data_IF_974202329842
#
_entry.id   IF_974202329842
#
_cell.length_a   1.000
_cell.length_b   1.000
_cell.length_c   1.000
_cell.angle_alpha   90.00
_cell.angle_beta   90.00
_cell.angle_gamma   90.00
#
_symmetry.space_group_name_H-M   'P 1'
#
loop_
_entity.id
_entity.type
_entity.pdbx_description
1 polymer ?
#
# COMPACT_ATOMS: atom_id res chain seq x y z
N UNK A 1 -4.39 25.07 0.47
CA UNK A 1 -3.57 26.39 0.84
C UNK A 1 -3.64 26.52 2.54
N UNK A 2 -4.81 25.62 3.00
CA UNK A 2 -5.08 25.14 4.51
C UNK A 2 -3.91 24.18 5.04
N UNK A 3 -4.10 23.41 4.36
CA UNK A 3 -3.36 21.85 4.46
C UNK A 3 -1.67 22.64 4.83
N UNK A 4 -1.40 23.20 3.64
CA UNK A 4 0.15 23.71 3.50
C UNK A 4 0.80 24.45 5.38
N UNK A 5 -0.63 24.63 6.26
CA UNK A 5 -0.43 25.56 6.79
C UNK A 5 0.68 24.29 8.47
N UNK A 6 -0.03 23.39 8.01
CA UNK A 6 0.57 22.11 9.00
C UNK A 6 2.50 21.63 9.19
N UNK A 7 2.75 21.53 10.24
CA UNK A 7 4.31 21.19 9.88
C UNK A 7 3.87 19.76 10.49
N UNK A 8 4.46 18.37 9.43
CA UNK A 8 4.51 17.27 9.61
C UNK A 8 5.59 16.24 9.75
N UNK A 9 7.22 17.60 10.17
CA UNK A 9 8.00 16.87 10.15
C UNK A 9 8.49 16.49 11.88
N UNK A 10 7.69 16.80 12.49
CA UNK A 10 8.08 16.33 13.89
C UNK A 10 6.33 15.02 14.50
N UNK A 11 6.66 14.30 15.21
CA UNK A 11 6.01 13.19 15.52
C UNK A 11 5.60 13.50 17.14
N UNK A 12 4.94 13.23 18.22
CA UNK A 12 4.69 13.96 19.42
C UNK A 12 4.81 12.50 20.00
N UNK A 13 5.99 12.25 20.80
CA UNK A 13 6.47 11.40 20.83
C UNK A 13 6.10 10.58 22.50
N UNK A 14 5.32 11.65 23.30
CA UNK A 14 4.01 10.94 24.37
C UNK A 14 2.73 10.38 24.24
N UNK A 15 2.63 10.71 22.50
CA UNK A 15 1.85 9.80 22.17
C UNK A 15 1.35 8.30 22.02
N UNK A 16 1.03 7.59 21.66
CA UNK A 16 0.64 5.95 21.22
C UNK A 16 1.52 6.05 19.92
N UNK A 17 0.96 6.72 19.28
CA UNK A 17 1.66 6.56 17.32
C UNK A 17 3.07 7.18 17.88
N UNK A 18 3.39 8.11 18.85
CA UNK A 18 4.67 8.26 18.54
C UNK A 18 6.05 7.70 19.05
N UNK A 19 4.95 6.64 20.23
CA UNK A 19 5.76 5.70 21.01
C UNK A 19 6.48 4.65 19.90
N UNK A 20 5.19 4.47 18.74
CA UNK A 20 6.08 3.41 17.62
C UNK A 20 6.90 3.42 17.13
N UNK A 21 7.71 5.01 16.85
CA UNK A 21 8.70 5.45 15.63
C UNK A 21 9.79 6.36 16.86
N UNK A 22 9.97 5.56 17.78
CA UNK A 22 11.39 6.41 18.92
C UNK A 22 12.50 6.62 17.80
N UNK A 23 12.79 6.11 16.86
CA UNK A 23 13.92 6.32 16.22
C UNK A 23 13.95 7.28 14.77
N UNK A 24 12.25 8.11 14.50
CA UNK A 24 12.34 8.72 13.61
C UNK A 24 12.62 10.29 13.94
N UNK A 25 13.63 10.72 13.08
CA UNK A 25 14.19 12.17 12.50
C UNK A 25 12.75 12.98 13.00
N UNK A 26 13.55 13.77 13.88
CA UNK A 26 12.29 15.27 14.35
C UNK A 26 13.29 16.11 13.30
N UNK A 27 12.26 17.02 12.16
CA UNK A 27 12.31 17.72 10.76
C UNK A 27 11.97 18.92 11.41
N UNK A 28 12.14 20.06 11.27
CA UNK A 28 11.22 20.95 11.58
C UNK A 28 11.13 21.75 9.77
N UNK A 29 9.78 22.39 9.78
CA UNK A 29 9.25 23.10 8.71
C UNK A 29 9.26 22.41 7.53
N UNK A 30 8.43 21.10 7.47
CA UNK A 30 8.13 19.88 6.28
C UNK A 30 6.49 19.99 6.29
N UNK A 31 6.49 20.23 5.63
CA UNK A 31 4.75 20.77 4.70
C UNK A 31 4.48 19.07 3.80
N UNK A 32 3.12 19.02 4.49
CA UNK A 32 2.58 17.96 3.51
C UNK A 32 2.28 17.95 1.88
N UNK A 33 3.23 17.01 1.50
CA UNK A 33 3.81 17.64 -0.44
C UNK A 33 2.10 16.95 -1.16
N UNK A 34 1.98 17.86 -2.08
CA UNK A 34 0.76 17.29 -2.97
C UNK A 34 1.49 15.92 -3.87
N UNK A 35 0.85 15.14 -4.17
CA UNK A 35 0.94 14.25 -5.32
C UNK A 35 1.88 14.38 -6.50
N UNK A 36 1.44 15.52 -7.32
CA UNK A 36 2.20 16.17 -8.18
C UNK A 36 3.80 16.67 -7.75
N UNK A 37 3.99 16.89 -6.47
CA UNK A 37 5.47 17.36 -6.13
C UNK A 37 6.39 16.18 -5.85
N UNK A 38 5.52 14.95 -5.77
CA UNK A 38 6.32 13.83 -5.15
C UNK A 38 6.45 13.21 -6.39
N UNK A 39 5.46 12.86 -7.54
CA UNK A 39 5.51 12.48 -8.42
C UNK A 39 6.67 13.48 -9.87
N UNK A 40 6.73 14.60 -9.52
CA UNK A 40 7.84 15.37 -10.46
C UNK A 40 9.30 15.04 -9.70
N UNK A 41 9.54 14.89 -8.27
CA UNK A 41 10.52 15.17 -7.60
C UNK A 41 11.00 13.08 -8.39
N UNK A 42 9.85 12.31 -8.28
CA UNK A 42 10.12 10.84 -8.52
C UNK A 42 10.81 10.56 -10.01
N UNK A 43 10.53 11.38 -10.78
CA UNK A 43 10.71 12.11 -12.43
C UNK A 43 12.32 12.19 -12.30
N UNK A 44 12.89 12.89 -11.72
CA UNK A 44 14.38 12.76 -11.53
C UNK A 44 14.85 11.74 -11.65
N UNK A 45 16.38 11.70 -12.68
CA UNK A 45 17.13 10.95 -12.45
C UNK A 45 17.74 10.13 -11.58
N UNK A 46 17.90 10.57 -10.21
CA UNK A 46 17.86 9.86 -8.67
C UNK A 46 17.41 9.04 -8.48
N UNK A 47 15.99 8.94 -9.38
CA UNK A 47 14.75 7.98 -8.64
C UNK A 47 14.30 7.00 -10.23
N UNK A 48 15.18 7.13 -10.82
CA UNK A 48 15.08 6.13 -11.95
C UNK A 48 14.42 4.93 -11.76
N UNK A 49 15.26 3.89 -11.04
CA UNK A 49 14.56 2.33 -10.34
C UNK A 49 13.82 2.86 -9.50
N UNK A 50 13.33 3.85 -9.50
CA UNK A 50 11.95 3.92 -8.05
C UNK A 50 10.81 3.22 -8.80
N UNK A 51 10.03 2.06 -8.05
CA UNK A 51 8.97 2.00 -8.50
C UNK A 51 7.72 2.03 -7.48
N UNK A 52 6.27 2.75 -7.59
CA UNK A 52 5.81 3.39 -7.00
C UNK A 52 4.52 2.27 -6.45
N UNK A 53 4.18 2.03 -5.02
CA UNK A 53 2.65 1.57 -4.69
C UNK A 53 2.15 2.67 -4.60
N UNK A 54 1.47 3.30 -5.01
CA UNK A 54 0.81 4.46 -4.92
C UNK A 54 -1.21 4.11 -4.01
N UNK A 55 -1.13 4.14 -2.83
CA UNK A 55 -2.13 3.95 -1.84
C UNK A 55 -3.02 5.40 -2.84
N UNK A 56 -4.55 4.49 -2.50
CA UNK A 56 -5.42 5.89 -2.65
C UNK A 56 -6.43 5.26 -1.73
N UNK A 57 -6.36 6.52 -1.01
CA UNK A 57 -7.69 6.83 0.06
C UNK A 57 -8.93 7.02 -0.39
N UNK A 58 -9.48 5.93 -0.45
CA UNK A 58 -11.18 6.83 -0.25
C UNK A 58 -11.53 7.84 0.89
N UNK A 59 -11.97 8.53 0.77
CA UNK A 59 -12.80 9.16 1.57
C UNK A 59 -14.18 8.11 2.10
N UNK A 60 -14.91 8.30 3.18
CA UNK A 60 -16.14 7.05 3.57
C UNK A 60 -17.43 8.16 2.87
N UNK A 61 -17.54 9.30 3.03
CA UNK A 61 -18.30 10.10 3.00
C UNK A 61 -18.68 10.27 1.41
N UNK A 62 -17.37 9.80 0.42
CA UNK A 62 -17.59 10.28 -1.30
C UNK A 62 -17.47 8.85 -1.54
N UNK A 63 -17.44 7.57 -0.67
CA UNK A 63 -17.16 6.36 -0.95
C UNK A 63 -18.36 5.87 -1.99
N UNK A 64 -19.19 6.17 -2.11
CA UNK A 64 -20.54 5.71 -2.75
C UNK A 64 -21.01 6.66 -3.73
N UNK A 65 -20.19 7.75 -4.10
CA UNK A 65 -20.42 8.86 -5.56
C UNK A 65 -18.93 7.76 -6.43
N UNK A 66 -20.19 8.25 -7.46
CA UNK A 66 -19.16 7.51 -8.28
C UNK A 66 -18.65 8.40 -9.40
N UNK A 67 -19.28 9.94 -9.39
CA UNK A 67 -18.55 10.95 -10.41
C UNK A 67 -17.85 11.22 -9.48
N UNK A 68 -17.85 11.51 -8.15
CA UNK A 68 -16.26 11.82 -7.38
C UNK A 68 -15.10 10.46 -7.57
N UNK A 69 -15.81 9.96 -7.52
CA UNK A 69 -14.86 8.44 -7.64
C UNK A 69 -14.23 8.72 -8.62
N UNK A 70 -14.70 8.80 -9.98
CA UNK A 70 -14.48 8.85 -11.38
C UNK A 70 -13.00 9.82 -11.91
N UNK A 71 -13.57 11.24 -10.93
CA UNK A 71 -12.61 12.59 -11.03
C UNK A 71 -11.35 12.11 -10.47
N UNK A 72 -11.96 11.76 -9.04
CA UNK A 72 -10.23 11.24 -8.38
C UNK A 72 -9.29 10.60 -9.39
N UNK A 73 -10.32 9.34 -10.12
CA UNK A 73 -9.13 8.61 -10.25
C UNK A 73 -8.45 9.20 -11.66
N UNK A 74 -9.24 9.96 -12.67
CA UNK A 74 -8.57 10.71 -13.65
C UNK A 74 -7.70 11.64 -13.44
N UNK A 75 -8.03 12.41 -12.49
CA UNK A 75 -6.87 14.12 -12.12
C UNK A 75 -5.27 12.61 -11.27
N UNK A 76 -5.71 11.57 -10.90
CA UNK A 76 -4.01 10.73 -10.31
C UNK A 76 -3.79 10.14 -11.35
N UNK A 77 -4.38 9.55 -12.79
CA UNK A 77 -3.53 8.95 -13.44
C UNK A 77 -3.20 10.01 -14.66
N UNK A 78 -3.63 11.17 -14.45
CA UNK A 78 -3.43 12.31 -15.37
C UNK A 78 -2.32 12.99 -14.82
N UNK A 79 -1.90 12.53 -13.17
CA UNK A 79 -0.68 13.10 -13.03
C UNK A 79 0.34 11.91 -12.93
N UNK A 80 0.62 10.87 -13.06
CA UNK A 80 1.36 9.74 -12.94
C UNK A 80 1.34 9.69 -14.78
N UNK A 81 0.88 9.74 -15.46
CA UNK A 81 0.63 10.02 -16.83
C UNK A 81 1.76 10.84 -17.12
N UNK A 82 1.63 12.40 -16.76
CA UNK A 82 2.38 14.00 -17.13
C UNK A 82 3.59 13.72 -16.70
N UNK A 83 3.82 13.12 -15.12
CA UNK A 83 5.33 12.26 -14.92
C UNK A 83 6.08 11.45 -15.49
N UNK A 84 5.62 10.94 -16.28
CA UNK A 84 6.20 9.95 -17.44
C UNK A 84 6.37 8.63 -16.20
N UNK A 85 6.23 8.45 -14.93
CA UNK A 85 6.17 7.46 -14.20
C UNK A 85 5.24 6.03 -14.45
N UNK A 86 4.25 5.78 -15.11
CA UNK A 86 2.93 5.13 -15.14
C UNK A 86 3.73 3.55 -15.27
N UNK A 87 4.88 3.22 -16.06
CA UNK A 87 5.60 2.27 -16.16
C UNK A 87 5.67 1.66 -14.87
N UNK A 88 6.22 2.63 -13.76
CA UNK A 88 6.65 1.99 -12.33
C UNK A 88 5.74 2.33 -11.18
N UNK A 89 4.40 2.26 -11.75
CA UNK A 89 3.55 2.95 -10.44
C UNK A 89 2.34 1.51 -10.59
N UNK A 90 1.82 0.92 -9.41
CA UNK A 90 1.33 0.28 -9.30
C UNK A 90 -0.16 0.57 -8.15
N UNK A 91 -1.74 0.97 -8.75
CA UNK A 91 -2.54 1.62 -8.46
C UNK A 91 -3.15 0.45 -7.22
N UNK A 92 -3.11 0.98 -5.72
CA UNK A 92 -3.42 0.16 -4.52
C UNK A 92 -4.35 0.85 -3.72
N UNK A 93 -5.38 0.09 -3.03
CA UNK A 93 -6.20 -0.06 -2.01
C UNK A 93 -7.02 -0.64 -1.13
N UNK A 94 -8.09 -0.39 -0.27
CA UNK A 94 -8.60 -1.52 0.10
C UNK A 94 -9.95 -1.07 -0.35
N UNK A 95 -9.81 -0.03 -1.31
CA UNK A 95 -11.49 0.09 -1.86
C UNK A 95 -11.30 -0.39 -3.30
N UNK A 96 -11.87 -2.07 -3.37
CA UNK A 96 -12.14 -2.36 -4.18
C UNK A 96 -12.73 -1.72 -5.61
N UNK A 97 -13.97 -1.06 -5.34
CA UNK A 97 -14.91 -0.22 -6.57
C UNK A 97 -13.41 0.67 -7.13
N UNK A 98 -12.74 1.50 -6.23
CA UNK A 98 -12.28 2.52 -6.71
C UNK A 98 -10.96 2.09 -7.78
N UNK A 99 -10.50 0.51 -7.04
CA UNK A 99 -9.61 -0.44 -8.25
C UNK A 99 -10.11 -0.55 -9.30
N UNK A 100 -11.26 -1.38 -8.87
CA UNK A 100 -12.44 -1.53 -10.68
C UNK A 100 -12.22 -0.25 -11.23
N UNK A 101 -12.20 1.08 -10.95
CA UNK A 101 -12.21 1.92 -11.77
C UNK A 101 -11.40 3.01 -12.26
N UNK A 102 -10.22 2.44 -11.59
CA UNK A 102 -9.20 2.23 -11.90
C UNK A 102 -8.28 1.13 -13.26
N UNK A 103 -9.00 0.10 -12.72
CA UNK A 103 -8.59 -0.78 -14.42
C UNK A 103 -9.02 -0.41 -15.47
N UNK A 104 -10.38 0.16 -15.32
CA UNK A 104 -11.01 0.73 -16.66
C UNK A 104 -10.72 2.18 -17.06
N UNK A 105 -10.00 3.21 -16.69
CA UNK A 105 -9.52 4.11 -16.62
C UNK A 105 -8.19 4.28 -17.41
N UNK A 106 -7.40 3.19 -17.01
CA UNK A 106 -6.06 2.88 -16.87
C UNK A 106 -5.47 1.70 -17.29
N UNK A 107 -5.81 0.52 -18.08
CA UNK A 107 -5.67 -0.91 -17.90
C UNK A 107 -4.36 -1.21 -18.22
N UNK A 108 -3.28 -0.10 -18.60
CA UNK A 108 -2.10 -1.01 -18.41
C UNK A 108 -1.52 -0.30 -17.59
N UNK A 109 -1.63 -0.05 -16.43
CA UNK A 109 -1.22 0.58 -15.06
C UNK A 109 -1.99 -0.45 -13.80
N UNK A 110 -1.00 -1.51 -13.18
CA UNK A 110 -1.46 -2.88 -12.50
C UNK A 110 -2.32 -2.49 -11.40
N UNK A 111 -3.11 -2.98 -10.96
CA UNK A 111 -3.85 -2.52 -9.35
C UNK A 111 -3.52 -3.91 -8.54
N UNK A 112 -3.51 -3.28 -7.17
CA UNK A 112 -3.18 -3.91 -6.20
C UNK A 112 -3.89 -3.70 -4.97
N UNK A 113 -4.21 -5.14 -4.45
CA UNK A 113 -5.59 -5.23 -3.11
C UNK A 113 -5.10 -5.26 -2.33
N UNK A 114 -5.52 -4.14 -1.27
CA UNK A 114 -5.30 -4.38 0.48
C UNK A 114 -5.60 -5.47 1.11
N UNK A 115 -5.80 -6.10 1.95
CA UNK A 115 -6.57 -6.94 2.84
C UNK A 115 -6.46 -6.91 3.86
N UNK A 116 -6.91 -6.83 4.78
CA UNK A 116 -6.85 -6.95 6.54
C UNK A 116 -8.08 -7.60 7.13
N UNK A 117 -7.94 -8.93 8.21
CA UNK A 117 -9.10 -9.60 8.43
C UNK A 117 -9.37 -8.44 10.10
N UNK A 118 -11.05 -8.57 9.67
CA UNK A 118 -11.48 -7.82 11.30
C UNK A 118 -11.57 -7.67 12.16
N UNK A 119 -10.73 -9.23 13.07
CA UNK A 119 -9.78 -9.74 13.67
C UNK A 119 -8.72 -8.94 13.67
N UNK A 120 -8.18 -7.80 13.31
CA UNK A 120 -7.02 -7.52 13.36
C UNK A 120 -6.86 -6.32 13.33
N UNK A 121 -8.03 -5.59 13.19
CA UNK A 121 -8.44 -4.26 13.40
C UNK A 121 -7.42 -3.45 14.03
N UNK A 122 -7.04 -2.11 13.44
CA UNK A 122 -5.91 -1.27 14.21
C UNK A 122 -6.72 -0.19 15.07
N UNK A 123 -5.95 -0.05 16.05
CA UNK A 123 -7.05 0.69 17.54
C UNK A 123 -6.87 2.45 17.09
N UNK A 124 -8.35 2.86 18.13
CA UNK A 124 -8.85 4.46 17.31
C UNK A 124 -8.03 5.14 16.82
N UNK A 125 -8.28 5.55 15.63
CA UNK A 125 -7.52 6.52 14.89
C UNK A 125 -6.56 6.46 13.78
N UNK A 126 -6.87 5.20 13.27
CA UNK A 126 -6.48 4.54 11.90
C UNK A 126 -7.96 3.83 11.19
N UNK A 127 -8.86 5.05 11.27
CA UNK A 127 -10.02 4.73 10.62
C UNK A 127 -10.09 4.38 8.88
N UNK A 128 -11.06 3.82 8.26
CA UNK A 128 -12.10 3.12 7.12
C UNK A 128 -11.83 2.39 6.15
N UNK A 129 -10.48 1.84 6.46
CA UNK A 129 -10.37 0.22 5.62
C UNK A 129 -11.70 -0.74 5.13
N UNK A 130 -12.41 -0.73 6.42
CA UNK A 130 -13.31 -1.79 6.55
C UNK A 130 -14.77 -1.66 6.06
N UNK A 131 -15.33 -0.23 6.05
CA UNK A 131 -16.23 0.32 5.42
C UNK A 131 -16.54 0.43 3.65
N UNK A 132 -15.07 0.43 3.39
CA UNK A 132 -15.08 0.29 1.91
C UNK A 132 -14.74 -1.09 1.34
N UNK A 133 -13.94 -1.64 2.25
CA UNK A 133 -13.66 -3.14 1.71
C UNK A 133 -14.34 -4.39 1.48
N UNK A 134 -14.18 -4.97 0.75
CA UNK A 134 -15.09 -6.59 0.67
C UNK A 134 -15.11 -7.54 1.74
N UNK A 135 -16.24 -7.57 2.55
CA UNK A 135 -16.28 -8.74 3.48
C UNK A 135 -15.52 -9.69 3.14
N UNK A 136 -14.33 -9.79 4.21
CA UNK A 136 -13.57 -11.24 4.31
C UNK A 136 -14.10 -12.36 5.38
N UNK A 137 -15.34 -12.56 5.93
CA UNK A 137 -15.63 -13.58 6.86
C UNK A 137 -16.19 -14.62 6.08
N UNK A 138 -15.46 -15.87 6.70
CA UNK A 138 -15.84 -17.04 5.89
C UNK A 138 -15.27 -17.47 4.38
N UNK A 139 -14.71 -16.60 4.15
CA UNK A 139 -13.70 -16.72 2.45
C UNK A 139 -12.19 -15.97 2.62
N UNK A 140 -11.79 -16.66 3.98
CA UNK A 140 -10.38 -16.29 4.13
C UNK A 140 -9.23 -17.23 3.35
N UNK A 141 -9.61 -18.17 3.41
CA UNK A 141 -8.83 -19.14 2.27
C UNK A 141 -8.97 -19.12 1.24
N UNK A 142 -9.83 -18.03 0.32
CA UNK A 142 -10.05 -17.66 -1.23
C UNK A 142 -10.14 -16.16 -1.38
N UNK A 143 -9.42 -15.68 -0.67
CA UNK A 143 -8.95 -14.20 -0.74
C UNK A 143 -7.81 -14.10 -1.95
N UNK A 144 -7.20 -15.26 -2.29
CA UNK A 144 -6.41 -14.64 -3.68
C UNK A 144 -7.71 -14.81 -4.75
N UNK A 145 -7.99 -16.00 -4.81
CA UNK A 145 -9.28 -15.91 -6.11
C UNK A 145 -9.95 -14.92 -6.23
N UNK A 146 -10.26 -14.09 -5.21
CA UNK A 146 -11.14 -12.74 -4.93
C UNK A 146 -10.13 -11.43 -6.18
N UNK A 147 -9.51 -11.84 -5.31
CA UNK A 147 -8.22 -10.92 -6.18
C UNK A 147 -7.86 -11.05 -7.74
N UNK A 148 -7.78 -12.19 -7.71
CA UNK A 148 -7.42 -12.95 -9.27
C UNK A 148 -9.19 -12.75 -10.30
N UNK A 149 -9.95 -12.92 -9.71
CA UNK A 149 -11.48 -12.35 -10.07
C UNK A 149 -11.74 -11.25 -10.79
N UNK A 150 -11.07 -10.21 -9.40
CA UNK A 150 -11.24 -8.60 -9.47
C UNK A 150 -10.31 -7.86 -10.34
N UNK A 151 -9.29 -8.91 -11.19
CA UNK A 151 -8.52 -8.45 -12.16
C UNK A 151 -7.75 -7.76 -11.40
N UNK A 152 -6.78 -8.16 -10.44
CA UNK A 152 -5.45 -8.27 -9.82
C UNK A 152 -4.57 -8.35 -10.28
N UNK A 153 -3.32 -7.37 -10.18
CA UNK A 153 -1.98 -8.07 -10.50
C UNK A 153 -1.30 -8.66 -9.10
N UNK A 154 -1.83 -8.17 -8.03
CA UNK A 154 -0.95 -8.37 -7.08
C UNK A 154 -2.00 -8.35 -5.51
N UNK A 155 -1.68 -8.96 -4.68
CA UNK A 155 -2.76 -9.19 -3.36
C UNK A 155 -1.50 -8.74 -2.39
N UNK A 156 -2.08 -7.55 -1.39
CA UNK A 156 -1.23 -7.14 -0.25
C UNK A 156 -2.06 -7.38 0.90
N UNK A 157 -1.00 -8.43 1.78
CA UNK A 157 -2.32 -8.53 2.99
C UNK A 157 -1.38 -8.42 4.31
N UNK A 158 -2.64 -8.33 5.38
CA UNK A 158 -1.66 -7.98 6.07
C UNK A 158 -0.98 -9.03 6.68
N UNK A 159 -0.01 -8.76 7.66
CA UNK A 159 1.01 -9.77 8.00
C UNK A 159 0.67 -10.83 8.84
N UNK A 160 -0.25 -10.28 9.53
CA UNK A 160 -1.26 -11.65 10.75
C UNK A 160 -2.11 -12.32 9.67
N UNK A 161 -2.19 -11.99 8.52
CA UNK A 161 -3.32 -12.63 7.95
C UNK A 161 -2.98 -13.66 7.40
N UNK A 162 -2.14 -13.65 6.44
CA UNK A 162 -1.22 -14.35 5.90
C UNK A 162 -0.74 -15.83 6.04
N UNK A 163 -0.96 -16.70 5.14
CA UNK A 163 -0.60 -17.99 5.16
C UNK A 163 0.35 -19.15 4.41
N UNK A 164 0.81 -19.84 4.63
CA UNK A 164 1.66 -20.66 3.77
C UNK A 164 0.24 -21.14 2.40
N UNK A 165 -0.91 -21.41 2.59
CA UNK A 165 -2.00 -22.21 2.14
C UNK A 165 -2.41 -20.75 0.91
N UNK A 166 -2.71 -19.59 1.53
CA UNK A 166 -3.15 -18.36 0.61
C UNK A 166 -1.65 -17.74 -0.10
N UNK A 167 -0.83 -18.13 0.13
CA UNK A 167 0.47 -17.24 -0.13
C UNK A 167 0.28 -18.24 -1.48
N UNK A 168 0.69 -19.48 -0.86
CA UNK A 168 0.86 -20.38 -2.41
C UNK A 168 -0.25 -20.47 -3.37
N UNK A 169 -1.59 -20.63 -2.92
CA UNK A 169 -2.52 -19.97 -3.93
C UNK A 169 -2.65 -18.81 -4.37
N UNK A 170 -2.22 -17.79 -4.00
CA UNK A 170 -1.82 -16.92 -4.73
C UNK A 170 -0.69 -16.82 -5.80
N UNK A 171 0.36 -17.51 -5.87
CA UNK A 171 1.17 -17.84 -6.61
C UNK A 171 0.45 -18.43 -8.17
N UNK A 172 0.01 -19.92 -7.70
CA UNK A 172 -0.89 -20.21 -8.21
C UNK A 172 -1.46 -19.82 -9.13
N UNK A 173 -2.20 -18.67 -9.22
CA UNK A 173 -2.90 -18.00 -9.61
C UNK A 173 -2.25 -16.71 -10.19
N UNK A 174 -0.88 -16.48 -10.78
CA UNK A 174 0.28 -16.27 -11.10
C UNK A 174 -0.01 -14.59 -10.53
N UNK A 175 -0.89 -14.30 -9.28
CA UNK A 175 -0.41 -12.71 -8.57
C UNK A 175 0.93 -13.04 -7.78
N UNK A 176 0.92 -11.72 -7.93
CA UNK A 176 2.28 -10.95 -6.59
C UNK A 176 1.80 -11.07 -5.22
N UNK A 177 2.70 -11.04 -4.40
CA UNK A 177 2.10 -11.04 -3.06
C UNK A 177 3.01 -10.30 -2.37
N UNK A 178 2.44 -9.27 -1.60
CA UNK A 178 3.47 -8.14 -1.16
C UNK A 178 2.93 -8.26 1.17
N UNK A 179 3.21 -8.06 1.58
CA UNK A 179 3.11 -8.04 3.00
C UNK A 179 3.44 -7.27 3.50
N UNK A 180 1.83 -6.69 4.73
CA UNK A 180 2.45 -5.41 5.06
C UNK A 180 1.84 -5.21 6.75
N UNK A 181 2.46 -4.26 7.78
CA UNK A 181 3.80 -4.10 7.83
C UNK A 181 4.41 -5.15 8.28
N UNK A 182 5.40 -5.32 7.92
CA UNK A 182 6.53 -6.35 8.57
C UNK A 182 7.70 -5.58 9.26
N UNK A 183 8.03 -5.41 10.69
CA UNK A 183 8.60 -4.03 10.96
C UNK A 183 9.90 -5.11 12.05
N UNK A 184 9.19 -6.39 12.47
CA UNK A 184 10.13 -7.01 13.62
C UNK A 184 11.14 -8.07 12.59
N UNK A 185 12.08 -8.28 13.10
CA UNK A 185 13.29 -9.44 12.16
C UNK A 185 12.20 -10.88 12.08
N UNK A 186 11.94 -10.57 13.22
CA UNK A 186 11.20 -12.61 13.17
C UNK A 186 9.84 -12.58 12.36
N UNK A 187 8.91 -11.04 12.09
CA UNK A 187 8.00 -10.98 11.30
C UNK A 187 8.54 -10.56 9.59
N UNK A 188 9.28 -10.17 9.41
CA UNK A 188 10.28 -10.09 8.44
C UNK A 188 10.65 -11.64 7.71
N UNK A 189 11.37 -12.34 8.54
CA UNK A 189 11.55 -13.64 8.11
C UNK A 189 10.81 -14.29 7.95
N UNK A 190 9.66 -14.31 8.80
CA UNK A 190 8.48 -15.30 7.96
C UNK A 190 8.15 -15.07 6.77
N UNK A 191 8.04 -13.46 6.58
CA UNK A 191 7.61 -13.15 5.43
C UNK A 191 8.36 -13.76 4.26
N UNK A 192 9.90 -13.22 4.60
CA UNK A 192 10.76 -14.25 3.47
C UNK A 192 10.48 -15.73 3.42
N UNK A 193 9.73 -16.73 4.50
CA UNK A 193 9.83 -17.75 4.92
C UNK A 193 8.88 -18.66 3.59
N UNK A 194 7.68 -17.22 3.76
CA UNK A 194 6.45 -17.72 3.26
C UNK A 194 6.95 -17.47 1.41
N UNK A 195 8.03 -16.73 1.22
CA UNK A 195 8.61 -16.72 -0.32
C UNK A 195 7.38 -15.37 -0.98
N UNK A 196 6.90 -14.68 0.26
CA UNK A 196 6.28 -13.14 -0.77
C UNK A 196 7.39 -12.57 -1.63
N UNK A 197 6.73 -12.04 -2.55
CA UNK A 197 7.39 -11.19 -3.45
C UNK A 197 7.96 -9.10 -2.67
N UNK A 198 7.23 -9.10 -1.90
CA UNK A 198 7.46 -8.08 -1.37
C UNK A 198 7.22 -7.67 0.36
N UNK A 199 7.84 -7.49 0.54
CA UNK A 199 7.74 -6.45 2.12
C UNK A 199 7.01 -5.21 2.05
N UNK A 200 6.50 -4.79 2.82
CA UNK A 200 6.28 -2.98 3.04
C UNK A 200 6.49 -3.24 5.05
N UNK A 201 7.37 -2.43 4.69
CA UNK A 201 8.11 -2.10 6.44
C UNK A 201 8.27 -0.53 6.68
N UNK A 202 8.26 -0.12 7.56
CA UNK A 202 8.96 1.22 8.20
C UNK A 202 10.23 1.20 8.42
N UNK A 203 10.79 -0.50 8.14
CA UNK A 203 12.41 -0.08 8.42
C UNK A 203 12.97 -0.64 7.47
N UNK A 204 13.05 -0.28 6.65
CA UNK A 204 13.91 -0.86 5.20
C UNK A 204 15.08 -1.49 5.06
N UNK A 205 15.82 -0.84 5.99
CA UNK A 205 17.44 -1.42 6.48
C UNK A 205 17.31 -2.59 7.30
N UNK A 206 16.29 -3.10 7.96
CA UNK A 206 16.25 -3.86 8.72
C UNK A 206 15.61 -5.26 7.99
N UNK A 207 15.04 -4.93 6.65
CA UNK A 207 14.60 -5.95 5.59
C UNK A 207 15.73 -6.36 4.92
N UNK A 208 16.80 -5.30 4.27
CA UNK A 208 17.82 -5.46 3.69
C UNK A 208 18.79 -5.96 4.08
N UNK A 209 19.07 -6.45 5.44
CA UNK A 209 19.71 -7.29 6.31
C UNK A 209 19.41 -8.56 6.39
N UNK A 210 18.35 -8.57 6.46
CA UNK A 210 17.99 -10.25 6.51
C UNK A 210 17.74 -10.79 5.25
N UNK A 211 17.48 -10.06 4.32
CA UNK A 211 17.47 -11.02 3.17
C UNK A 211 19.02 -11.16 2.57
N UNK A 212 20.20 -9.81 2.68
CA UNK A 212 21.58 -10.34 2.37
C UNK A 212 22.40 -11.16 4.00
N UNK A 213 21.36 -11.55 4.94
CA UNK A 213 21.88 -12.93 5.73
C UNK A 213 21.22 -13.89 5.06
N UNK A 214 20.64 -14.10 4.34
CA UNK A 214 20.03 -15.44 3.82
C UNK A 214 20.69 -14.97 2.02
N UNK A 215 21.37 -14.68 1.72
CA UNK A 215 21.93 -14.38 0.45
C UNK A 215 20.99 -13.85 -0.48
N UNK A 216 19.62 -13.49 -0.62
CA UNK A 216 18.68 -12.76 -1.44
C UNK A 216 18.84 -11.39 -1.45
N UNK A 217 18.82 -11.08 -3.13
CA UNK A 217 19.19 -9.57 -3.50
C UNK A 217 17.89 -8.75 -3.41
N UNK A 218 17.36 -7.80 -3.48
CA UNK A 218 16.21 -6.90 -3.53
C UNK A 218 16.12 -5.64 -4.71
#
# INVERSE_FOLDING_TARGET
AEIQKFDIGWIDGTTAYGQRFPERAQLNNIRIPSLYQLLKAAGQPLFVDAKFMLEIKSDPEFAQDIDYRRQLIEIIIGLVRAAGVAQRTLLHSFDWDLLAECARQAPDIPISFLTQMPKNMPHQGEDSAHSISPGFSGCEDNIPKMVEAAGGALWCPYIADITPKTTALAKELGLCVAAWTANEPTEIDQMIDLGVDAIVTDYPGRVQRRLSDRGINW
#
